data_IF_074165767416
#
_entry.id   IF_074165767416
#
_cell.length_a   1.000
_cell.length_b   1.000
_cell.length_c   1.000
_cell.angle_alpha   90.00
_cell.angle_beta   90.00
_cell.angle_gamma   90.00
#
_symmetry.space_group_name_H-M   'P 1'
#
loop_
_entity.id
_entity.type
_entity.pdbx_description
1 polymer ?
#
# COMPACT_ATOMS: atom_id res chain seq x y z
N UNK A 1 36.95 82.13 11.93
CA UNK A 1 36.39 81.41 12.98
C UNK A 1 35.31 80.50 12.61
N UNK A 2 34.85 80.97 10.84
CA UNK A 2 33.52 80.40 10.46
C UNK A 2 33.70 79.08 9.89
N UNK A 3 35.29 78.57 9.89
CA UNK A 3 35.27 77.24 8.54
C UNK A 3 35.57 76.14 9.72
N UNK A 4 35.73 76.33 11.02
CA UNK A 4 35.89 74.83 11.92
C UNK A 4 35.11 74.25 12.07
N UNK A 5 33.89 75.30 12.04
CA UNK A 5 32.59 75.09 12.21
C UNK A 5 31.47 74.04 11.28
N UNK A 6 31.86 74.37 10.51
CA UNK A 6 31.29 73.35 9.24
C UNK A 6 31.81 71.82 9.43
N UNK A 7 33.42 71.95 9.00
CA UNK A 7 34.06 70.99 8.80
C UNK A 7 33.45 70.04 10.41
N UNK A 8 33.33 70.83 11.46
CA UNK A 8 32.82 69.38 12.74
C UNK A 8 31.28 69.00 12.37
N UNK A 9 30.32 69.85 11.93
CA UNK A 9 29.38 69.38 11.36
C UNK A 9 29.06 67.88 10.46
N UNK A 10 29.85 67.94 9.20
CA UNK A 10 30.14 67.54 8.45
C UNK A 10 30.55 65.78 9.21
N UNK A 11 31.71 66.26 10.34
CA UNK A 11 32.21 64.84 10.72
C UNK A 11 31.36 64.29 11.63
N UNK A 12 30.25 64.79 11.73
CA UNK A 12 29.56 64.36 12.32
C UNK A 12 28.06 63.63 12.06
N UNK A 13 27.76 64.21 11.05
CA UNK A 13 26.97 63.39 9.94
C UNK A 13 27.64 62.14 9.41
N UNK A 14 28.98 62.22 8.81
CA UNK A 14 29.51 60.93 8.53
C UNK A 14 29.71 59.70 9.69
N UNK A 15 29.90 60.23 10.68
CA UNK A 15 30.34 59.20 11.64
C UNK A 15 28.71 58.58 12.06
N UNK A 16 27.23 59.61 11.88
CA UNK A 16 26.16 59.11 11.96
C UNK A 16 25.49 58.00 10.84
N UNK A 17 25.96 58.23 9.69
CA UNK A 17 25.77 57.62 8.57
C UNK A 17 26.70 56.28 8.41
N UNK A 18 28.20 55.76 9.39
CA UNK A 18 28.13 54.87 9.35
C UNK A 18 28.20 53.79 10.32
N UNK A 19 27.32 54.50 11.60
CA UNK A 19 26.88 53.69 12.40
C UNK A 19 25.64 53.16 12.15
N UNK A 20 24.60 54.11 11.33
CA UNK A 20 23.43 53.60 10.81
C UNK A 20 23.83 52.82 9.31
N UNK A 21 24.93 52.19 8.79
CA UNK A 21 25.30 51.89 7.91
C UNK A 21 26.00 50.01 8.77
N UNK A 22 26.61 49.90 9.74
CA UNK A 22 26.90 49.27 10.58
C UNK A 22 25.90 48.45 11.07
N UNK A 23 24.73 49.19 11.85
CA UNK A 23 23.74 48.47 12.08
C UNK A 23 22.98 47.47 10.93
N UNK A 24 22.57 48.13 9.65
CA UNK A 24 22.05 47.12 8.34
C UNK A 24 22.44 46.04 7.95
N UNK A 25 24.18 46.24 8.30
CA UNK A 25 24.63 44.91 7.82
C UNK A 25 24.84 43.55 8.73
N UNK A 26 24.51 44.11 10.44
CA UNK A 26 24.23 43.01 11.25
C UNK A 26 23.00 42.25 11.03
N UNK A 27 22.45 43.34 10.81
CA UNK A 27 20.80 42.70 11.22
C UNK A 27 20.67 41.68 9.31
N UNK A 28 21.25 42.31 8.09
CA UNK A 28 20.98 41.74 6.93
C UNK A 28 21.60 40.14 7.27
N UNK A 29 22.66 39.88 7.82
CA UNK A 29 23.43 38.63 7.86
C UNK A 29 22.84 37.78 8.60
N UNK A 30 22.11 38.31 10.19
CA UNK A 30 21.86 37.54 11.14
C UNK A 30 19.91 37.07 10.24
N UNK A 31 19.65 38.17 10.27
CA UNK A 31 18.27 37.39 9.49
C UNK A 31 18.44 36.47 8.11
N UNK A 32 19.18 36.32 7.44
CA UNK A 32 19.45 35.31 6.37
C UNK A 32 20.24 34.28 7.31
N UNK A 33 20.81 34.14 8.14
CA UNK A 33 21.16 33.10 8.96
C UNK A 33 19.85 32.31 9.33
N UNK A 34 18.87 33.22 10.12
CA UNK A 34 17.44 32.52 10.42
C UNK A 34 16.95 31.61 9.73
N UNK A 35 16.59 32.65 8.25
CA UNK A 35 15.89 32.41 7.46
C UNK A 35 16.60 30.87 6.88
N UNK A 36 17.75 30.45 6.60
CA UNK A 36 18.29 29.71 6.37
C UNK A 36 18.17 28.56 6.79
N UNK A 37 17.63 28.30 8.64
CA UNK A 37 17.51 28.24 9.25
C UNK A 37 16.35 27.28 9.86
N UNK A 38 15.09 28.03 9.29
CA UNK A 38 13.89 28.19 9.33
C UNK A 38 13.73 27.26 8.06
N UNK A 39 13.88 27.46 6.69
CA UNK A 39 14.31 26.26 5.55
C UNK A 39 14.84 25.35 5.67
N UNK A 40 15.84 25.27 6.61
CA UNK A 40 16.17 23.63 6.52
C UNK A 40 15.49 22.84 7.56
N UNK A 41 15.12 23.74 8.61
CA UNK A 41 13.94 22.61 9.46
C UNK A 41 13.01 22.22 8.52
N UNK A 42 11.90 22.98 8.16
CA UNK A 42 10.83 23.11 7.39
C UNK A 42 10.83 21.63 6.23
N UNK A 43 11.99 22.18 5.90
CA UNK A 43 12.60 21.04 4.61
C UNK A 43 13.14 19.79 5.11
N UNK A 44 13.33 19.54 6.62
CA UNK A 44 13.63 18.09 6.95
C UNK A 44 12.56 17.99 7.76
N UNK A 45 11.19 18.59 8.18
CA UNK A 45 10.70 18.13 8.84
C UNK A 45 9.12 17.49 7.22
N UNK A 46 9.23 18.35 6.00
CA UNK A 46 8.87 17.34 4.54
C UNK A 46 9.77 16.69 4.57
N UNK A 47 10.83 15.96 4.22
CA UNK A 47 11.68 15.10 4.26
C UNK A 47 10.97 13.84 4.92
N UNK A 48 11.23 14.14 6.67
CA UNK A 48 10.70 12.80 7.32
C UNK A 48 9.23 12.64 6.95
N UNK A 49 8.28 13.60 7.06
CA UNK A 49 6.86 13.56 6.90
C UNK A 49 6.49 12.85 5.43
N UNK A 50 7.44 13.00 4.21
CA UNK A 50 7.60 11.83 3.00
C UNK A 50 8.16 10.65 3.44
N UNK A 51 8.60 10.32 4.34
CA UNK A 51 9.34 9.08 4.25
C UNK A 51 8.22 8.25 5.70
N UNK A 52 7.84 9.04 6.67
CA UNK A 52 7.07 8.47 7.41
C UNK A 52 5.91 8.24 7.32
N UNK A 53 5.10 9.22 6.99
CA UNK A 53 4.07 9.86 6.73
C UNK A 53 2.89 8.88 6.07
N UNK A 54 1.23 8.65 6.67
CA UNK A 54 0.69 7.87 6.14
C UNK A 54 0.22 8.04 4.58
N UNK A 55 1.05 9.05 3.81
CA UNK A 55 1.13 9.40 2.00
C UNK A 55 2.22 9.35 2.15
N UNK A 56 3.92 8.70 2.35
CA UNK A 56 4.75 8.61 1.99
C UNK A 56 5.03 7.32 0.88
N UNK A 57 5.86 7.63 0.30
CA UNK A 57 6.50 6.78 -1.24
C UNK A 57 6.18 5.25 -0.80
N UNK A 58 6.53 4.89 0.66
CA UNK A 58 6.43 3.80 1.06
C UNK A 58 4.91 2.89 1.41
N UNK A 59 4.08 3.85 1.77
CA UNK A 59 2.71 3.90 2.15
C UNK A 59 1.97 3.26 0.71
N UNK A 60 2.10 4.47 -0.28
CA UNK A 60 1.75 3.95 -1.55
C UNK A 60 2.51 2.74 -2.07
N UNK A 61 3.44 2.33 -2.40
CA UNK A 61 3.96 1.33 -2.15
C UNK A 61 3.18 -0.26 -2.02
N UNK A 62 2.99 0.15 -0.39
CA UNK A 62 2.61 -0.76 0.53
C UNK A 62 1.10 -1.10 0.01
N UNK A 63 0.65 0.24 -0.44
CA UNK A 63 -1.11 0.08 -0.73
C UNK A 63 -1.04 -0.71 -2.18
N UNK A 64 -0.61 -0.60 -3.09
CA UNK A 64 -0.12 -1.17 -4.27
C UNK A 64 -0.07 -2.65 -4.66
N UNK A 65 0.39 -2.94 -3.14
CA UNK A 65 1.38 -4.38 -3.04
C UNK A 65 0.00 -4.92 -2.51
N UNK A 66 -1.22 -4.23 -1.62
CA UNK A 66 -2.11 -4.87 -1.36
C UNK A 66 -3.38 -4.96 -2.01
N UNK A 67 -3.09 -4.18 -2.89
CA UNK A 67 -4.04 -4.01 -3.93
C UNK A 67 -4.05 -5.00 -5.05
N UNK A 68 -2.71 -5.52 -5.44
CA UNK A 68 -2.52 -7.10 -6.34
C UNK A 68 -3.00 -7.99 -6.00
N UNK A 69 -2.63 -8.14 -4.48
CA UNK A 69 -3.14 -9.79 -4.04
C UNK A 69 -4.59 -9.52 -3.86
N UNK A 70 -5.41 -8.75 -3.44
CA UNK A 70 -6.50 -8.82 -3.38
C UNK A 70 -7.07 -8.78 -4.90
N UNK A 71 -6.64 -8.72 -6.00
CA UNK A 71 -7.33 -8.69 -7.22
C UNK A 71 -7.16 -9.80 -7.57
N UNK A 72 -6.17 -10.70 -7.26
CA UNK A 72 -5.21 -11.79 -7.69
C UNK A 72 -6.31 -13.14 -6.63
N UNK A 73 -6.56 -12.78 -5.67
CA UNK A 73 -7.75 -13.48 -4.75
C UNK A 73 -8.92 -13.52 -5.67
N UNK A 74 -9.63 -12.26 -6.20
CA UNK A 74 -11.05 -12.44 -6.54
C UNK A 74 -10.78 -13.22 -7.73
N UNK A 75 -9.82 -13.14 -8.67
CA UNK A 75 -9.31 -14.04 -9.69
C UNK A 75 -9.55 -15.52 -9.44
N UNK A 76 -9.23 -15.49 -8.40
CA UNK A 76 -9.09 -16.98 -8.30
C UNK A 76 -10.28 -17.49 -7.74
N UNK A 77 -11.08 -16.64 -6.82
CA UNK A 77 -12.40 -17.14 -6.58
C UNK A 77 -13.59 -17.07 -7.08
N UNK A 78 -13.33 -16.21 -8.21
CA UNK A 78 -14.74 -15.95 -9.15
C UNK A 78 -14.59 -17.01 -10.32
N UNK A 79 -12.94 -17.84 -10.32
CA UNK A 79 -13.07 -18.88 -11.33
C UNK A 79 -13.45 -20.08 -10.52
N UNK A 80 -13.50 -20.63 -9.67
CA UNK A 80 -13.86 -21.24 -8.64
C UNK A 80 -15.27 -21.37 -8.88
N UNK A 81 -15.83 -19.93 -8.32
CA UNK A 81 -17.36 -19.98 -8.25
C UNK A 81 -17.87 -20.40 -9.34
N UNK A 82 -17.26 -20.12 -10.32
CA UNK A 82 -17.67 -20.54 -11.91
C UNK A 82 -17.96 -21.95 -12.12
N UNK A 83 -16.61 -22.86 -11.71
CA UNK A 83 -16.65 -23.99 -12.14
C UNK A 83 -17.43 -24.86 -10.61
N UNK A 84 -17.63 -24.18 -10.10
CA UNK A 84 -18.90 -25.24 -9.12
C UNK A 84 -20.44 -24.89 -9.18
N UNK A 85 -20.85 -23.93 -9.76
CA UNK A 85 -22.01 -22.95 -10.67
C UNK A 85 -22.32 -24.37 -11.49
N UNK A 86 -20.99 -24.45 -12.06
CA UNK A 86 -21.27 -25.48 -13.51
C UNK A 86 -21.36 -27.00 -13.43
N UNK A 87 -20.68 -27.63 -12.17
CA UNK A 87 -20.63 -28.69 -11.25
C UNK A 87 -22.44 -28.81 -10.65
N UNK A 88 -22.71 -27.85 -9.83
CA UNK A 88 -23.94 -27.94 -9.19
C UNK A 88 -25.10 -27.77 -9.99
N UNK A 89 -24.79 -27.19 -11.23
CA UNK A 89 -25.71 -27.37 -12.33
C UNK A 89 -25.97 -28.55 -13.42
N UNK A 90 -24.67 -29.21 -13.67
CA UNK A 90 -24.39 -30.34 -14.28
C UNK A 90 -25.72 -31.76 -13.69
N UNK A 91 -24.76 -31.47 -12.06
CA UNK A 91 -25.51 -32.32 -11.09
C UNK A 91 -26.81 -32.44 -11.10
N UNK A 92 -27.30 -31.46 -11.25
CA UNK A 92 -29.13 -31.10 -11.25
C UNK A 92 -29.94 -31.25 -12.53
N UNK A 93 -29.32 -31.12 -13.57
CA UNK A 93 -29.74 -31.33 -15.15
C UNK A 93 -29.51 -32.42 -15.65
N UNK A 94 -28.44 -33.47 -15.18
CA UNK A 94 -27.90 -34.39 -15.84
C UNK A 94 -28.43 -35.66 -14.63
N UNK A 95 -29.32 -36.33 -14.99
CA UNK A 95 -29.48 -37.42 -13.70
C UNK A 95 -28.31 -38.62 -13.95
N UNK A 96 -27.73 -38.86 -14.75
CA UNK A 96 -26.16 -39.72 -15.49
C UNK A 96 -25.16 -38.82 -14.85
N UNK A 97 -24.86 -38.44 -15.20
CA UNK A 97 -23.84 -37.06 -14.08
C UNK A 97 -23.46 -37.82 -12.35
N UNK A 98 -24.85 -37.71 -11.93
CA UNK A 98 -25.07 -38.38 -10.64
C UNK A 98 -25.16 -40.16 -10.65
N UNK A 99 -25.69 -40.49 -11.53
CA UNK A 99 -25.15 -42.14 -11.87
C UNK A 99 -23.83 -42.21 -11.58
N UNK A 100 -22.90 -42.01 -12.80
CA UNK A 100 -21.72 -42.20 -12.89
C UNK A 100 -20.93 -42.04 -11.78
N UNK A 101 -21.08 -41.06 -10.99
CA UNK A 101 -20.40 -40.61 -9.68
C UNK A 101 -20.54 -41.88 -8.78
N UNK A 102 -22.23 -41.78 -8.40
CA UNK A 102 -22.19 -42.89 -7.36
C UNK A 102 -22.41 -44.43 -7.83
N UNK A 103 -21.56 -45.09 -9.35
CA UNK A 103 -21.14 -46.00 -9.57
C UNK A 103 -19.39 -46.02 -9.18
N UNK A 104 -18.68 -45.28 -10.08
CA UNK A 104 -17.84 -45.19 -10.17
C UNK A 104 -16.49 -44.32 -8.62
N UNK A 105 -17.43 -43.86 -7.88
CA UNK A 105 -16.80 -43.59 -7.23
C UNK A 105 -17.12 -44.47 -5.57
N UNK A 106 -18.60 -44.42 -5.90
CA UNK A 106 -19.18 -45.01 -4.27
C UNK A 106 -19.42 -46.25 -4.19
N UNK A 107 -19.53 -47.19 -5.53
CA UNK A 107 -19.63 -47.82 -5.78
C UNK A 107 -21.08 -49.04 -5.67
N UNK A 108 -21.68 -47.30 -5.92
CA UNK A 108 -23.05 -47.94 -5.59
C UNK A 108 -24.35 -48.53 -6.69
N UNK A 109 -25.09 -49.18 -6.56
CA UNK A 109 -25.89 -49.93 -7.52
C UNK A 109 -27.70 -49.42 -7.20
N UNK A 110 -28.35 -49.22 -9.05
CA UNK A 110 -29.45 -49.04 -8.85
C UNK A 110 -30.34 -50.30 -8.09
N UNK A 111 -31.56 -50.05 -7.62
CA UNK A 111 -32.12 -50.74 -6.75
C UNK A 111 -32.64 -52.25 -8.28
N UNK A 112 -32.38 -53.34 -7.77
CA UNK A 112 -32.88 -54.59 -9.15
C UNK A 112 -31.23 -54.73 -9.94
N UNK A 113 -30.54 -53.87 -9.72
CA UNK A 113 -28.80 -54.52 -10.37
C UNK A 113 -28.43 -55.48 -9.40
N UNK A 114 -27.56 -56.67 -9.83
CA UNK A 114 -26.78 -58.00 -9.40
C UNK A 114 -25.30 -57.46 -10.06
N UNK A 115 -25.17 -57.56 -8.30
CA UNK A 115 -22.90 -57.80 -8.47
C UNK A 115 -23.01 -58.83 -8.47
N UNK A 116 -22.14 -58.80 -9.86
CA UNK A 116 -21.22 -59.61 -10.44
C UNK A 116 -19.76 -59.57 -9.33
N UNK A 117 -19.37 -59.93 -8.67
CA UNK A 117 -18.05 -60.32 -7.92
C UNK A 117 -17.01 -61.71 -8.46
N UNK A 118 -16.27 -61.68 -9.32
CA UNK A 118 -15.21 -62.80 -9.70
C UNK A 118 -14.06 -62.88 -8.87
N UNK A 119 -13.60 -63.88 -8.62
CA UNK A 119 -13.03 -64.07 -6.97
C UNK A 119 -13.54 -65.30 -6.45
N UNK A 120 -12.27 -65.87 -6.07
CA UNK A 120 -12.33 -67.35 -5.51
C UNK A 120 -13.68 -67.29 -4.41
N UNK A 121 -14.37 -68.21 -4.27
CA UNK A 121 -15.77 -67.56 -3.35
C UNK A 121 -15.03 -68.13 -1.52
N UNK A 122 -14.56 -66.88 -1.36
CA UNK A 122 -15.04 -66.79 0.61
C UNK A 122 -16.62 -67.17 0.31
N UNK A 123 -16.88 -68.60 1.03
CA UNK A 123 -18.37 -68.43 1.59
C UNK A 123 -18.62 -67.48 2.92
N UNK A 124 -19.02 -66.45 2.61
CA UNK A 124 -20.10 -66.26 3.64
C UNK A 124 -20.34 -66.61 4.92
N UNK A 125 -20.29 -67.41 5.94
CA UNK A 125 -20.97 -68.28 6.75
C UNK A 125 -21.65 -66.68 7.41
N UNK A 126 -23.20 -67.14 6.79
CA UNK A 126 -24.15 -66.51 7.74
C UNK A 126 -23.98 -67.03 9.21
N UNK A 127 -23.94 -65.99 10.05
CA UNK A 127 -24.37 -66.05 11.72
C UNK A 127 -25.43 -65.36 11.81
#
# INVERSE_FOLDING_TARGET
MQSKSATRAEGLNNKALDIAREKRRFRQTRTRKIVLGVVSLVTSILVINALIGEQGVLSVMRARKARTTLETVMDSLQKENYELRQLANDLRTDPSTIERIARDDLGFLAPGEKLLIIGEPTVSETK
#
